data_IF_196139599352
#
_entry.id   IF_196139599352
#
_cell.length_a   1.000
_cell.length_b   1.000
_cell.length_c   1.000
_cell.angle_alpha   90.00
_cell.angle_beta   90.00
_cell.angle_gamma   90.00
#
_symmetry.space_group_name_H-M   'P 1'
#
loop_
_entity.id
_entity.type
_entity.pdbx_description
1 polymer ?
#
# COMPACT_ATOMS: atom_id res chain seq x y z
N UNK A 1 0.57 16.32 -13.56
CA UNK A 1 -0.28 15.28 -13.49
C UNK A 1 0.00 13.96 -11.92
N UNK A 2 -0.57 14.25 -11.38
CA UNK A 2 -0.40 13.49 -9.53
C UNK A 2 0.35 12.42 -9.69
N UNK A 3 0.83 12.19 -8.06
CA UNK A 3 1.37 10.49 -7.91
C UNK A 3 0.19 9.95 -7.43
N UNK A 4 0.08 8.72 -7.72
CA UNK A 4 -0.85 7.70 -7.19
C UNK A 4 0.35 6.50 -6.89
N UNK A 5 -0.16 6.64 -5.61
CA UNK A 5 0.87 5.46 -5.17
C UNK A 5 0.59 4.98 -3.59
N UNK A 6 0.85 3.50 -3.52
CA UNK A 6 1.03 3.11 -1.86
C UNK A 6 2.13 2.70 -1.11
N UNK A 7 2.14 2.76 0.29
CA UNK A 7 3.37 2.96 0.53
C UNK A 7 3.09 1.60 1.86
N UNK A 8 3.33 0.76 2.16
CA UNK A 8 2.97 -0.52 2.97
C UNK A 8 4.23 -0.65 3.94
N UNK A 9 4.15 -0.19 5.73
CA UNK A 9 4.61 -0.91 6.03
C UNK A 9 4.46 -1.83 7.41
N UNK A 10 5.57 -2.98 7.51
CA UNK A 10 5.37 -3.77 8.39
C UNK A 10 5.65 -3.17 9.63
N UNK A 11 5.45 -3.41 11.03
CA UNK A 11 5.49 -3.12 12.39
C UNK A 11 6.83 -3.87 12.58
N UNK A 12 7.98 -3.33 12.80
CA UNK A 12 8.91 -4.77 13.13
C UNK A 12 9.34 -5.04 14.80
N UNK A 13 8.95 -6.37 15.14
CA UNK A 13 8.74 -6.78 16.08
C UNK A 13 10.27 -7.49 16.39
N UNK A 14 11.05 -7.62 15.18
CA UNK A 14 12.26 -8.29 15.64
C UNK A 14 12.42 -9.43 14.78
N UNK A 15 11.95 -9.24 13.74
CA UNK A 15 12.06 -10.11 12.61
C UNK A 15 13.44 -10.72 12.34
N UNK A 16 13.13 -12.07 12.12
CA UNK A 16 15.08 -12.83 11.37
C UNK A 16 14.49 -12.66 9.80
N UNK A 17 15.39 -12.92 9.16
CA UNK A 17 15.37 -13.01 7.55
C UNK A 17 14.35 -14.22 7.02
N UNK A 18 14.66 -15.43 7.84
CA UNK A 18 14.00 -16.22 7.91
C UNK A 18 12.10 -16.64 7.51
N UNK A 19 11.53 -15.55 9.01
CA UNK A 19 10.64 -15.58 9.09
C UNK A 19 10.02 -14.10 7.87
N UNK A 20 10.68 -13.31 7.65
CA UNK A 20 10.45 -12.70 6.42
C UNK A 20 10.27 -13.12 5.13
N UNK A 21 10.79 -14.06 4.99
CA UNK A 21 10.84 -14.74 3.86
C UNK A 21 9.73 -16.03 3.79
N UNK A 22 9.82 -16.50 5.04
CA UNK A 22 8.29 -17.56 5.27
C UNK A 22 7.07 -16.84 5.21
N UNK A 23 6.96 -15.44 5.52
CA UNK A 23 6.02 -14.21 5.48
C UNK A 23 6.04 -14.21 4.02
N UNK A 24 6.16 -13.32 2.99
CA UNK A 24 6.31 -13.63 1.59
C UNK A 24 5.88 -14.40 0.70
N UNK A 25 6.44 -16.31 1.01
CA UNK A 25 6.73 -17.30 0.50
C UNK A 25 4.74 -17.85 0.98
N UNK A 26 4.73 -17.34 2.31
CA UNK A 26 2.96 -17.68 2.25
C UNK A 26 1.74 -17.05 1.51
N UNK A 27 2.43 -15.70 1.89
CA UNK A 27 1.37 -14.94 0.62
C UNK A 27 1.22 -15.06 -0.42
N UNK A 28 2.35 -14.87 -1.06
CA UNK A 28 2.93 -14.97 -2.62
C UNK A 28 3.36 -16.34 -3.61
N UNK A 29 4.19 -17.32 -2.55
CA UNK A 29 4.56 -18.37 -2.93
C UNK A 29 4.13 -19.51 -3.53
N UNK A 30 1.87 -19.51 -3.71
CA UNK A 30 1.47 -19.87 -4.59
C UNK A 30 1.23 -18.94 -5.69
N UNK A 31 1.42 -18.00 -5.83
CA UNK A 31 1.24 -17.02 -6.75
C UNK A 31 2.61 -16.61 -7.71
N UNK A 32 3.00 -18.48 -8.22
CA UNK A 32 4.29 -17.94 -9.45
C UNK A 32 3.12 -17.38 -10.38
N UNK A 33 3.62 -16.59 -10.72
CA UNK A 33 2.50 -15.65 -11.69
C UNK A 33 2.25 -16.37 -12.94
N UNK A 34 1.27 -16.59 -12.39
CA UNK A 34 0.29 -17.29 -13.70
C UNK A 34 -1.14 -16.40 -14.04
N UNK A 35 -0.34 -15.00 -14.15
CA UNK A 35 -1.19 -14.55 -15.40
C UNK A 35 -2.10 -15.50 -16.30
N UNK A 36 -3.15 -15.54 -16.18
CA UNK A 36 -4.26 -16.39 -16.20
C UNK A 36 -4.27 -16.22 -17.74
N UNK A 37 -3.84 -17.67 -18.85
CA UNK A 37 -3.26 -17.31 -20.04
C UNK A 37 -4.00 -16.36 -20.62
N UNK A 38 -3.83 -15.65 -21.91
CA UNK A 38 -4.82 -14.73 -22.52
C UNK A 38 -6.13 -15.56 -22.96
N UNK A 39 -6.29 -16.61 -23.22
CA UNK A 39 -6.69 -17.68 -23.73
C UNK A 39 -8.27 -18.12 -22.48
N UNK A 40 -7.73 -17.70 -21.66
CA UNK A 40 -8.63 -17.65 -20.43
C UNK A 40 -9.57 -16.56 -20.06
N UNK A 41 -8.71 -15.63 -20.18
CA UNK A 41 -9.28 -14.21 -19.83
C UNK A 41 -10.13 -13.81 -20.83
N UNK A 42 -10.29 -14.60 -22.24
CA UNK A 42 -10.89 -13.78 -23.09
C UNK A 42 -12.78 -14.75 -23.28
N UNK A 43 -12.31 -16.18 -22.70
CA UNK A 43 -13.25 -17.03 -22.33
C UNK A 43 -13.60 -16.72 -20.91
N UNK A 44 -13.41 -16.15 -19.77
CA UNK A 44 -13.85 -15.77 -19.26
C UNK A 44 -15.42 -14.32 -19.37
N UNK A 45 -14.55 -13.64 -19.96
CA UNK A 45 -15.03 -12.27 -20.56
C UNK A 45 -16.08 -12.52 -21.42
N UNK A 46 -16.28 -13.56 -22.41
CA UNK A 46 -17.30 -14.19 -23.09
C UNK A 46 -18.31 -14.52 -22.27
N UNK A 47 -17.56 -15.38 -21.39
CA UNK A 47 -18.92 -16.22 -20.50
C UNK A 47 -19.53 -15.02 -19.51
N UNK A 48 -19.44 -14.23 -19.17
CA UNK A 48 -19.77 -12.92 -18.04
C UNK A 48 -20.44 -12.33 -18.83
N UNK A 49 -20.17 -11.96 -20.50
CA UNK A 49 -20.81 -10.98 -21.34
C UNK A 49 -21.76 -11.42 -22.04
N UNK A 50 -21.91 -13.07 -21.95
CA UNK A 50 -22.87 -13.99 -23.09
C UNK A 50 -22.73 -13.64 -24.66
N UNK A 51 -21.42 -12.78 -24.89
CA UNK A 51 -21.32 -12.18 -26.29
C UNK A 51 -19.91 -13.04 -26.76
N UNK A 52 -19.51 -13.14 -28.11
CA UNK A 52 -18.41 -12.99 -28.71
C UNK A 52 -17.54 -11.85 -28.50
N UNK A 53 -16.43 -12.20 -28.30
CA UNK A 53 -15.45 -10.26 -27.96
C UNK A 53 -14.97 -10.02 -28.91
N UNK A 54 -15.25 -8.44 -29.40
CA UNK A 54 -15.05 -7.47 -30.78
C UNK A 54 -13.17 -7.77 -31.00
N UNK A 55 -12.98 -7.56 -31.53
CA UNK A 55 -11.32 -7.45 -31.98
C UNK A 55 -10.62 -6.01 -31.20
N UNK A 56 -11.36 -4.91 -31.02
CA UNK A 56 -11.38 -4.32 -29.94
C UNK A 56 -10.93 -4.77 -28.85
N UNK A 57 -12.44 -5.75 -27.90
CA UNK A 57 -12.18 -6.07 -26.84
C UNK A 57 -10.92 -6.92 -26.67
N UNK A 58 -10.40 -7.80 -27.83
CA UNK A 58 -9.26 -8.31 -27.76
C UNK A 58 -7.56 -7.80 -27.46
N UNK A 59 -7.96 -6.51 -28.55
CA UNK A 59 -6.96 -5.76 -28.52
C UNK A 59 -6.32 -5.17 -26.93
N UNK A 60 -7.82 -4.81 -26.27
CA UNK A 60 -7.48 -4.28 -24.90
C UNK A 60 -7.52 -5.43 -23.58
N UNK A 61 -7.59 -6.21 -24.27
CA UNK A 61 -7.38 -7.24 -23.24
C UNK A 61 -5.83 -8.18 -23.55
N UNK A 62 -5.49 -8.12 -24.68
CA UNK A 62 -3.92 -8.14 -25.08
C UNK A 62 -2.79 -7.06 -24.22
N UNK A 63 -3.55 -6.01 -24.87
CA UNK A 63 -2.85 -4.64 -23.74
C UNK A 63 -2.81 -5.08 -22.58
N UNK A 64 -4.12 -5.57 -21.67
CA UNK A 64 -4.34 -5.51 -20.35
C UNK A 64 -3.29 -7.06 -19.94
N UNK A 65 -2.84 -7.44 -20.39
CA UNK A 65 -2.75 -9.05 -20.29
C UNK A 65 -0.87 -8.76 -20.52
N UNK A 66 -0.31 -7.76 -21.28
CA UNK A 66 1.01 -7.45 -22.09
C UNK A 66 1.46 -6.99 -20.33
N UNK A 67 0.55 -5.99 -20.11
CA UNK A 67 0.74 -4.76 -18.75
C UNK A 67 0.94 -5.84 -17.54
N UNK A 68 0.25 -6.65 -17.58
CA UNK A 68 0.14 -7.77 -16.27
C UNK A 68 1.16 -8.91 -16.12
N UNK A 69 1.51 -9.31 -17.46
CA UNK A 69 2.88 -10.13 -17.33
C UNK A 69 3.96 -9.34 -17.13
N UNK A 70 4.43 -8.32 -17.40
CA UNK A 70 5.39 -7.15 -17.31
C UNK A 70 5.56 -6.75 -15.94
N UNK A 71 4.33 -6.51 -15.21
CA UNK A 71 4.20 -6.53 -13.70
C UNK A 71 4.35 -8.01 -12.80
N UNK A 72 4.07 -8.70 -13.30
CA UNK A 72 4.39 -10.32 -12.65
C UNK A 72 6.01 -10.69 -12.02
N UNK A 73 6.56 -10.20 -13.40
CA UNK A 73 8.27 -10.77 -13.23
C UNK A 73 8.96 -9.81 -12.15
N UNK A 74 7.80 -9.03 -11.22
CA UNK A 74 8.25 -8.28 -9.48
C UNK A 74 7.99 -9.03 -8.40
N UNK A 75 8.72 -9.63 -8.50
CA UNK A 75 8.65 -10.51 -7.07
C UNK A 75 8.33 -9.48 -5.41
N UNK A 76 7.27 -10.18 -4.55
CA UNK A 76 7.13 -9.13 -3.69
C UNK A 76 8.36 -9.46 -2.49
N UNK A 77 8.66 -7.75 -2.06
CA UNK A 77 10.32 -7.76 -1.41
C UNK A 77 9.38 -6.82 -0.18
N UNK A 78 10.40 -7.12 0.93
CA UNK A 78 10.65 -6.76 2.18
C UNK A 78 12.05 -6.06 2.13
N UNK A 79 12.23 -4.65 2.82
CA UNK A 79 13.28 -3.93 3.29
C UNK A 79 13.85 -4.68 4.79
N UNK A 80 15.04 -5.09 5.03
CA UNK A 80 15.27 -5.29 5.95
C UNK A 80 16.34 -4.49 6.61
N UNK A 81 16.25 -4.31 7.90
CA UNK A 81 17.25 -3.38 8.53
C UNK A 81 16.90 -3.36 10.30
N UNK A 82 17.65 -4.64 10.74
CA UNK A 82 17.30 -4.56 12.85
C UNK A 82 17.58 -3.61 12.97
N UNK A 83 16.72 -3.20 13.93
CA UNK A 83 16.41 -2.25 15.00
C UNK A 83 15.38 -1.02 13.90
N UNK A 84 15.83 -1.44 12.79
CA UNK A 84 14.42 -0.30 12.19
C UNK A 84 13.01 -0.28 12.73
N UNK A 85 11.91 0.55 13.09
CA UNK A 85 10.88 0.58 13.65
C UNK A 85 9.83 0.03 12.85
N UNK A 86 10.00 0.20 11.49
CA UNK A 86 8.97 -0.40 10.58
C UNK A 86 10.27 -0.82 9.52
N UNK A 87 9.27 -1.66 8.95
CA UNK A 87 10.14 -2.90 7.50
C UNK A 87 8.71 -2.18 6.21
N UNK A 88 9.34 -1.42 5.49
CA UNK A 88 8.69 -1.61 4.06
C UNK A 88 8.56 -2.62 3.29
N UNK A 89 7.61 -2.77 2.64
CA UNK A 89 7.23 -3.63 1.94
C UNK A 89 6.90 -3.17 0.44
N UNK A 90 7.18 -3.51 -0.59
CA UNK A 90 7.22 -3.35 -2.13
C UNK A 90 6.52 -5.02 -2.38
N UNK A 91 5.28 -4.59 -3.17
CA UNK A 91 4.54 -5.73 -4.03
C UNK A 91 3.70 -5.02 -5.31
N UNK A 92 4.32 -4.70 -6.47
CA UNK A 92 3.58 -3.95 -7.48
C UNK A 92 2.36 -3.81 -7.68
N UNK A 93 1.46 -5.27 -7.74
CA UNK A 93 -0.05 -5.19 -7.53
C UNK A 93 -0.45 -4.67 -6.48
N UNK A 94 -0.18 -4.68 -4.97
CA UNK A 94 -0.79 -3.64 -3.76
C UNK A 94 0.04 -2.33 -3.98
N UNK A 95 0.82 -1.93 -4.69
CA UNK A 95 1.64 -0.88 -4.56
C UNK A 95 1.15 0.03 -5.58
N UNK A 96 0.98 0.28 -6.69
CA UNK A 96 0.43 0.04 -7.98
C UNK A 96 -0.76 1.00 -7.97
N UNK A 97 -1.22 0.30 -7.42
CA UNK A 97 -3.31 0.53 -6.40
C UNK A 97 -3.34 2.11 -5.59
N UNK A 98 -4.72 2.66 -6.31
CA UNK A 98 -5.18 3.59 -5.43
C UNK A 98 -5.11 3.67 -3.98
N UNK A 99 -5.75 2.66 -3.72
CA UNK A 99 -5.89 2.24 -2.32
C UNK A 99 -5.60 0.60 -1.96
N UNK A 100 -5.05 0.10 -1.15
CA UNK A 100 -4.68 -1.06 -0.76
C UNK A 100 -6.17 -1.87 -0.35
N UNK A 101 -6.50 -2.83 -0.41
CA UNK A 101 -7.86 -3.44 0.14
C UNK A 101 -7.23 -3.52 1.70
N UNK A 102 -8.65 -3.70 2.03
CA UNK A 102 -8.59 -4.00 3.70
C UNK A 102 -8.31 -5.40 3.92
N UNK A 103 -8.64 -6.23 2.97
CA UNK A 103 -8.36 -7.73 3.13
C UNK A 103 -7.47 -8.00 3.07
N UNK A 104 -6.49 -7.51 2.32
CA UNK A 104 -5.13 -7.56 1.91
C UNK A 104 -4.40 -7.12 3.09
N UNK A 105 -4.22 -6.13 3.47
CA UNK A 105 -3.91 -5.31 4.60
C UNK A 105 -4.12 -6.32 5.82
N UNK A 106 -5.37 -6.54 6.06
CA UNK A 106 -5.67 -7.86 6.96
C UNK A 106 -4.49 -8.96 6.77
N UNK A 107 -4.64 -9.45 5.66
CA UNK A 107 -3.62 -11.04 5.39
C UNK A 107 -2.31 -10.49 5.76
N UNK A 108 -2.02 -9.40 5.05
CA UNK A 108 -0.84 -9.45 5.88
C UNK A 108 -0.33 -9.23 7.43
N UNK A 109 -1.32 -8.18 8.15
CA UNK A 109 -1.10 -8.59 9.52
C UNK A 109 -1.15 -10.04 10.26
N UNK A 110 -2.09 -10.56 9.56
CA UNK A 110 -2.07 -12.13 9.75
C UNK A 110 -0.79 -12.91 9.58
N UNK A 111 -0.28 -12.98 8.27
CA UNK A 111 0.43 -13.81 7.76
C UNK A 111 2.26 -13.57 8.76
N UNK A 112 2.41 -12.09 8.79
CA UNK A 112 3.30 -11.66 9.33
C UNK A 112 3.24 -11.39 11.09
N UNK A 113 2.30 -11.79 11.47
CA UNK A 113 1.77 -11.42 13.07
C UNK A 113 2.04 -9.81 13.62
N UNK A 114 1.66 -9.43 13.04
CA UNK A 114 2.31 -7.31 13.59
C UNK A 114 1.73 -6.73 12.56
N UNK A 115 1.38 -5.77 13.37
CA UNK A 115 0.73 -4.28 12.72
C UNK A 115 1.05 -4.03 11.26
N UNK A 116 0.17 -3.50 10.83
CA UNK A 116 0.49 -3.40 8.78
C UNK A 116 0.19 -1.73 9.28
N UNK A 117 0.35 -1.14 8.55
CA UNK A 117 -0.03 0.87 7.93
C UNK A 117 0.75 0.88 6.60
N UNK A 118 -0.67 1.01 6.15
CA UNK A 118 -0.60 1.82 4.55
C UNK A 118 -0.98 3.02 4.41
N UNK A 119 0.18 3.97 3.85
CA UNK A 119 -0.23 5.36 3.16
C UNK A 119 -0.49 5.39 1.58
N UNK A 120 -1.88 5.58 1.59
CA UNK A 120 -1.46 5.64 -0.65
C UNK A 120 -2.24 6.91 -0.47
N UNK A 121 -1.45 7.59 -1.54
CA UNK A 121 -1.89 8.58 -2.35
C UNK A 121 -2.58 8.57 -3.73
N UNK A 122 -3.57 9.55 -3.64
CA UNK A 122 -4.46 9.66 -5.18
C UNK A 122 -4.18 10.86 -5.56
N UNK A 123 -3.11 11.05 -6.87
CA UNK A 123 -3.45 11.83 -7.47
C UNK A 123 -2.19 13.35 -7.23
N UNK A 124 -1.96 12.90 -6.06
CA UNK A 124 -0.85 14.18 -5.08
C UNK A 124 -2.05 14.81 -4.30
N UNK A 125 -3.44 14.39 -4.14
CA UNK A 125 -4.16 15.43 -3.39
C UNK A 125 -4.66 14.80 -2.34
N UNK A 126 -5.08 13.45 -2.36
CA UNK A 126 -5.49 12.55 -1.51
C UNK A 126 -4.82 11.41 -0.83
N UNK A 127 -4.59 12.00 0.56
CA UNK A 127 -4.13 10.99 1.70
C UNK A 127 -4.79 10.04 2.35
N UNK A 128 -4.75 8.40 2.05
CA UNK A 128 -5.48 7.90 2.65
C UNK A 128 -4.42 7.02 3.60
N UNK A 129 -5.01 6.55 4.67
CA UNK A 129 -3.90 5.77 5.93
C UNK A 129 -5.15 4.78 6.53
N UNK A 130 -4.57 3.76 6.19
CA UNK A 130 -4.86 2.39 6.73
C UNK A 130 -4.06 1.10 7.35
N UNK A 131 -4.77 0.75 8.88
CA UNK A 131 -4.48 0.25 9.39
C UNK A 131 -5.20 -0.99 9.65
N UNK A 132 -3.86 -2.19 9.92
CA UNK A 132 -4.29 -3.73 10.43
C UNK A 132 -3.46 -4.31 11.48
N UNK A 133 -4.30 -4.57 12.44
CA UNK A 133 -3.87 -5.57 14.02
C UNK A 133 -4.17 -7.03 13.61
N UNK A 134 -3.54 -7.65 13.18
CA UNK A 134 -4.62 -9.02 13.60
C UNK A 134 -4.75 -9.59 15.10
N UNK A 135 -3.68 -9.55 16.02
CA UNK A 135 -3.54 -9.76 17.25
C UNK A 135 -4.56 -8.88 18.16
N UNK A 136 -4.46 -7.67 17.51
CA UNK A 136 -6.03 -7.23 18.53
C UNK A 136 -7.44 -6.91 17.89
N UNK A 137 -7.10 -7.18 16.43
CA UNK A 137 -8.49 -7.02 15.61
C UNK A 137 -8.96 -5.68 15.42
N UNK A 138 -7.52 -4.78 15.71
CA UNK A 138 -7.81 -3.25 15.19
C UNK A 138 -7.68 -3.00 13.81
N UNK A 139 -8.92 -1.98 13.32
CA UNK A 139 -9.13 -1.98 11.62
C UNK A 139 -9.32 -0.69 11.85
N UNK A 140 -8.28 0.38 10.68
CA UNK A 140 -8.89 2.00 10.60
C UNK A 140 -8.07 2.06 9.39
N UNK A 141 -9.39 2.84 8.62
CA UNK A 141 -9.17 3.61 7.79
C UNK A 141 -9.89 5.09 7.59
N UNK A 142 -8.81 5.85 6.97
CA UNK A 142 -9.02 7.19 6.98
C UNK A 142 -8.10 7.77 6.03
N UNK A 143 -9.30 9.33 5.65
CA UNK A 143 -8.88 9.77 4.38
C UNK A 143 -8.65 11.48 5.02
N UNK A 144 -7.44 12.03 4.28
CA UNK A 144 -7.27 13.12 4.50
C UNK A 144 -7.65 14.23 3.08
N UNK A 145 -8.71 14.83 2.87
CA UNK A 145 -8.67 15.19 1.86
C UNK A 145 -8.25 16.95 1.45
N UNK A 146 -8.65 17.30 0.32
CA UNK A 146 -8.82 18.92 0.22
C UNK A 146 -9.45 19.26 0.78
N UNK A 147 -9.15 20.47 1.27
CA UNK A 147 -10.11 21.03 1.70
C UNK A 147 -11.71 21.91 1.33
N UNK A 148 -11.99 21.36 -0.41
CA UNK A 148 -13.12 21.96 -1.38
C UNK A 148 -13.90 20.48 -1.29
N UNK A 149 -13.35 19.14 -1.00
CA UNK A 149 -13.82 18.00 -1.95
C UNK A 149 -14.57 17.22 -0.56
N UNK A 150 -14.86 17.49 0.44
CA UNK A 150 -15.34 17.13 1.23
C UNK A 150 -16.72 16.40 1.59
N UNK A 151 -17.67 17.10 0.15
CA UNK A 151 -18.78 16.47 -0.24
C UNK A 151 -19.09 15.45 -1.46
N UNK A 152 -17.99 14.96 -1.99
CA UNK A 152 -18.18 14.55 -3.01
C UNK A 152 -17.47 12.85 -2.95
N UNK A 153 -17.16 12.97 -1.48
CA UNK A 153 -16.15 11.41 -1.34
C UNK A 153 -17.59 10.56 -0.24
N UNK A 154 -17.67 9.54 -0.41
CA UNK A 154 -18.87 8.40 0.31
C UNK A 154 -17.96 8.10 1.78
N UNK A 155 -18.27 9.60 2.60
CA UNK A 155 -17.80 9.29 4.04
C UNK A 155 -18.03 7.48 5.14
N UNK A 156 -18.88 6.31 4.35
CA UNK A 156 -19.06 5.14 4.27
C UNK A 156 -17.99 3.95 4.65
N UNK A 157 -16.21 4.41 3.72
CA UNK A 157 -15.63 4.01 3.92
C UNK A 157 -14.55 4.36 4.27
N UNK A 158 -14.33 5.33 4.61
CA UNK A 158 -13.29 6.19 5.64
C UNK A 158 -13.46 6.92 6.44
N UNK A 159 -12.66 7.35 7.49
CA UNK A 159 -13.71 8.07 8.66
C UNK A 159 -12.56 9.59 8.22
N UNK A 160 -13.24 10.47 8.37
CA UNK A 160 -12.65 11.69 8.42
C UNK A 160 -12.22 12.55 9.94
N UNK A 161 -11.19 12.94 10.13
CA UNK A 161 -10.31 13.62 11.29
C UNK A 161 -9.42 13.26 11.19
N UNK A 162 -8.91 13.40 12.42
CA UNK A 162 -7.75 12.95 13.34
C UNK A 162 -7.36 11.52 13.42
N UNK A 163 -6.97 9.90 12.73
CA UNK A 163 -6.43 9.28 13.20
C UNK A 163 -5.46 8.88 14.51
N UNK A 164 -6.42 9.10 15.77
CA UNK A 164 -5.59 8.74 16.89
C UNK A 164 -4.79 7.23 17.07
N UNK A 165 -4.79 6.39 16.96
CA UNK A 165 -4.01 5.51 16.50
C UNK A 165 -3.07 5.76 15.95
N UNK A 166 -2.37 6.78 15.15
CA UNK A 166 -1.19 6.83 14.49
C UNK A 166 -0.83 7.54 15.65
N UNK A 167 -1.27 8.81 16.43
CA UNK A 167 -0.59 9.00 18.04
C UNK A 167 -0.15 7.82 18.71
N UNK A 168 -0.89 7.15 18.66
CA UNK A 168 -0.19 5.57 19.88
C UNK A 168 1.06 4.82 19.44
N UNK A 169 1.42 5.04 17.90
CA UNK A 169 2.15 4.20 17.21
C UNK A 169 3.95 5.52 17.07
N UNK A 170 3.43 6.78 17.01
CA UNK A 170 4.48 7.63 17.12
C UNK A 170 4.94 7.64 18.75
N UNK A 171 6.15 8.01 18.82
CA UNK A 171 6.83 8.38 19.88
C UNK A 171 6.20 9.54 20.57
N UNK A 172 6.00 9.87 21.86
CA UNK A 172 5.78 11.09 22.83
C UNK A 172 5.97 12.48 22.42
N UNK A 173 7.01 12.62 22.15
CA UNK A 173 7.20 13.57 21.68
C UNK A 173 7.12 14.13 20.48
N UNK A 174 6.49 13.31 19.48
CA UNK A 174 6.67 13.93 17.75
C UNK A 174 4.79 13.90 17.82
N UNK A 175 3.99 13.70 19.35
CA UNK A 175 2.34 13.42 18.93
C UNK A 175 1.97 14.73 18.37
N UNK A 176 1.99 15.84 19.40
CA UNK A 176 2.03 16.73 18.68
C UNK A 176 2.15 17.37 17.57
N UNK A 177 3.54 17.18 16.75
CA UNK A 177 3.88 17.63 15.70
C UNK A 177 2.61 16.99 14.73
N UNK A 178 2.62 15.61 14.51
CA UNK A 178 1.99 14.58 13.87
C UNK A 178 0.66 15.05 14.07
N UNK A 179 -0.36 15.53 15.01
CA UNK A 179 -1.72 15.93 14.88
C UNK A 179 -1.65 17.11 14.27
N UNK A 180 -0.47 18.30 14.50
CA UNK A 180 -0.84 19.20 13.90
C UNK A 180 -0.41 19.28 11.91
N UNK A 181 0.08 18.38 11.43
CA UNK A 181 0.94 17.76 10.22
C UNK A 181 -0.64 17.61 9.45
N UNK A 182 -1.33 16.52 10.51
CA UNK A 182 -2.63 16.34 9.62
C UNK A 182 -3.59 17.27 9.85
N UNK A 183 -3.98 18.06 10.99
CA UNK A 183 -5.02 18.55 10.34
C UNK A 183 -4.60 19.99 10.51
N UNK A 184 -3.49 21.11 10.33
CA UNK A 184 -3.47 22.00 9.49
C UNK A 184 -3.37 22.23 8.01
N UNK A 185 -3.65 22.68 7.30
CA UNK A 185 -3.37 23.15 6.18
C UNK A 185 -2.52 24.29 6.07
N UNK A 186 -1.53 24.10 5.91
CA UNK A 186 0.41 24.96 5.53
C UNK A 186 -0.07 25.14 4.01
N UNK A 187 0.47 26.65 3.94
CA UNK A 187 0.63 27.01 2.71
C UNK A 187 2.06 26.38 1.70
N UNK A 188 2.59 25.53 2.90
CA UNK A 188 3.68 24.84 2.14
C UNK A 188 3.64 23.71 1.45
N UNK A 189 2.61 22.68 1.99
CA UNK A 189 2.05 22.02 2.18
C UNK A 189 0.86 21.34 0.71
N UNK A 190 1.26 22.30 -0.80
CA UNK A 190 0.85 22.11 -1.67
C UNK A 190 0.31 20.55 -1.94
N UNK A 191 1.06 19.80 -1.82
CA UNK A 191 0.76 18.22 -1.88
C UNK A 191 0.39 17.60 -1.40
N UNK A 192 -0.19 16.10 -0.80
CA UNK A 192 -0.68 14.98 -0.20
C UNK A 192 0.42 14.54 0.19
N UNK A 193 1.53 14.53 -0.27
CA UNK A 193 2.53 13.42 -0.57
C UNK A 193 4.03 14.48 0.55
N UNK A 194 4.18 15.62 0.43
CA UNK A 194 4.21 16.60 1.23
C UNK A 194 3.94 16.43 2.94
N UNK A 195 2.74 16.02 3.15
CA UNK A 195 1.97 15.84 4.32
C UNK A 195 2.79 14.14 4.61
N UNK A 196 2.58 13.66 4.22
CA UNK A 196 2.73 11.50 3.94
C UNK A 196 4.32 11.45 4.40
N UNK A 197 4.78 12.11 3.50
CA UNK A 197 6.22 12.25 4.00
C UNK A 197 6.32 12.61 5.65
N UNK A 198 6.48 13.91 6.12
CA UNK A 198 6.19 14.13 7.29
C UNK A 198 5.78 13.38 8.20
N UNK A 199 4.44 13.21 8.27
CA UNK A 199 4.14 11.84 8.67
C UNK A 199 4.98 10.77 8.94
N UNK A 200 5.45 9.78 8.09
CA UNK A 200 6.35 8.79 7.60
C UNK A 200 7.13 8.94 8.61
N UNK A 201 8.52 10.03 8.38
CA UNK A 201 9.46 10.34 9.44
C UNK A 201 9.11 10.34 10.84
N UNK A 202 7.94 10.91 11.41
CA UNK A 202 7.89 11.18 12.76
C UNK A 202 7.15 9.85 13.41
N UNK A 203 7.09 9.04 12.25
CA UNK A 203 6.48 7.68 12.68
C UNK A 203 7.95 6.73 12.78
N UNK A 204 8.75 7.13 12.15
CA UNK A 204 10.28 6.27 12.21
C UNK A 204 10.16 5.43 10.83
N UNK A 205 9.45 6.12 9.68
CA UNK A 205 9.28 4.96 8.64
C UNK A 205 9.98 5.22 7.15
N UNK A 206 10.44 4.03 6.97
CA UNK A 206 11.58 5.19 5.28
C UNK A 206 10.55 4.27 4.12
N UNK A 207 10.89 4.63 3.39
CA UNK A 207 10.17 4.28 2.32
C UNK A 207 10.69 3.93 1.10
N UNK A 208 10.03 2.94 0.25
CA UNK A 208 11.24 2.68 -1.31
C UNK A 208 11.03 3.80 -2.23
N UNK A 209 11.92 3.74 -2.92
CA UNK A 209 11.98 4.86 -3.84
C UNK A 209 11.06 3.63 -5.52
N UNK A 210 9.85 4.18 -5.59
CA UNK A 210 8.87 3.30 -6.46
C UNK A 210 9.52 3.39 -7.78
N UNK A 211 10.14 4.53 -8.58
CA UNK A 211 10.52 4.86 -9.72
C UNK A 211 11.74 4.11 -10.04
N UNK A 212 13.03 3.93 -9.06
CA UNK A 212 14.26 2.96 -8.80
C UNK A 212 14.07 1.75 -8.37
N UNK A 213 12.80 1.70 -7.79
CA UNK A 213 12.66 0.03 -7.14
C UNK A 213 13.93 -0.05 -5.72
N UNK A 214 14.29 0.58 -5.28
CA UNK A 214 15.34 0.85 -4.45
C UNK A 214 14.79 1.04 -2.89
N UNK A 215 15.70 -0.08 -2.12
CA UNK A 215 14.95 0.04 -0.57
C UNK A 215 15.79 1.48 0.01
N UNK A 216 15.27 1.67 0.90
CA UNK A 216 16.36 2.94 1.66
C UNK A 216 17.45 2.81 2.01
N UNK A 217 18.34 3.29 2.26
CA UNK A 217 20.16 3.31 2.84
C UNK A 217 20.18 2.30 3.77
N UNK A 218 20.79 1.29 4.00
CA UNK A 218 21.71 0.26 4.88
C UNK A 218 20.29 -0.79 4.74
N UNK A 219 19.09 -0.66 4.56
CA UNK A 219 18.27 -1.48 4.09
C UNK A 219 18.36 -2.97 3.36
N UNK A 220 18.26 -4.32 3.42
CA UNK A 220 18.81 -5.61 3.21
C UNK A 220 17.66 -5.79 2.29
N UNK A 221 17.41 -5.63 0.90
CA UNK A 221 16.36 -6.85 0.59
C UNK A 221 15.97 -8.40 0.51
N UNK A 222 15.14 -8.45 1.05
CA UNK A 222 14.32 -9.69 1.16
C UNK A 222 13.40 -10.36 0.36
N UNK A 223 13.51 -10.96 -0.95
CA UNK A 223 12.81 -11.08 -2.07
C UNK A 223 12.56 -12.54 -1.75
N UNK A 224 11.17 -12.68 -2.57
CA UNK A 224 10.63 -14.85 -2.36
C UNK A 224 11.61 -15.17 -3.37
#
# INVERSE_FOLDING_TARGET
>A
MGTTMTYIQLKNRGFTREELRAGLDKLFGGQEGQTPALKDLERGMEALTGNALTEKDRLLLRFLHGVAEEGADRRPQVGFRAGAPWLPLWQTWLCDGMVVSSRDLGRLSEVFGTPVLAFALFDSDVLFVSYRDDATGEAYDYARLPFEDYEEYDDEIYQLGFPEFLARLCPPEGREALRRIWVEDNEDDVFADDRMWKLMDLLGMEAIDPEAEQFPEGFEKIVL
#
